data_IF_470576407549
#
_entry.id   IF_470576407549
#
_cell.length_a   1.000
_cell.length_b   1.000
_cell.length_c   1.000
_cell.angle_alpha   90.00
_cell.angle_beta   90.00
_cell.angle_gamma   90.00
#
_symmetry.space_group_name_H-M   'P 1'
#
loop_
_entity.id
_entity.type
_entity.pdbx_description
1 polymer ?
#
# COMPACT_ATOMS: atom_id res chain seq x y z
N UNK A 1 12.79 21.13 -28.19
CA UNK A 1 12.54 19.40 -27.05
C UNK A 1 13.94 19.67 -26.11
N UNK A 2 13.69 20.37 -25.21
CA UNK A 2 14.78 20.79 -23.51
C UNK A 2 15.30 18.99 -23.58
N UNK A 3 16.29 18.40 -24.02
CA UNK A 3 16.53 16.80 -23.69
C UNK A 3 17.09 17.17 -21.63
N UNK A 4 15.49 16.83 -20.71
CA UNK A 4 16.15 16.91 -19.37
C UNK A 4 17.47 15.80 -19.42
N UNK A 5 18.37 16.09 -18.55
CA UNK A 5 19.57 15.73 -18.30
C UNK A 5 18.62 14.10 -17.41
N UNK A 6 18.61 13.12 -17.91
CA UNK A 6 18.13 11.84 -17.42
C UNK A 6 19.05 11.00 -17.30
N UNK A 7 19.33 10.47 -15.85
CA UNK A 7 20.19 9.21 -15.43
C UNK A 7 19.49 8.18 -15.74
N UNK A 8 19.95 6.88 -16.29
CA UNK A 8 19.31 5.53 -15.98
C UNK A 8 20.48 4.41 -15.70
N UNK A 9 19.34 3.68 -14.59
CA UNK A 9 20.96 2.95 -14.14
C UNK A 9 19.59 1.49 -14.21
N UNK A 10 20.45 0.59 -14.59
CA UNK A 10 20.05 -0.43 -14.40
C UNK A 10 20.39 -1.37 -13.46
N UNK A 11 19.41 -1.96 -12.39
CA UNK A 11 19.26 -2.72 -11.01
C UNK A 11 18.51 -3.92 -10.97
N UNK A 12 19.25 -4.83 -10.32
CA UNK A 12 18.16 -5.71 -9.84
C UNK A 12 16.91 -5.53 -8.32
N UNK A 13 15.93 -5.40 -9.11
CA UNK A 13 14.97 -5.20 -7.67
C UNK A 13 14.58 -6.67 -7.07
N UNK A 14 15.47 -7.30 -6.33
CA UNK A 14 14.57 -8.31 -5.75
C UNK A 14 13.06 -8.48 -5.05
N UNK A 15 12.63 -9.34 -5.10
CA UNK A 15 11.19 -9.02 -4.27
C UNK A 15 10.37 -8.19 -5.07
N UNK A 16 10.20 -7.69 -6.07
CA UNK A 16 9.17 -6.89 -6.96
C UNK A 16 8.78 -6.55 -7.98
N UNK A 17 7.44 -6.96 -8.20
CA UNK A 17 7.19 -6.73 -9.33
C UNK A 17 7.09 -5.72 -10.31
N UNK A 18 7.88 -4.64 -9.62
CA UNK A 18 8.01 -3.18 -10.31
C UNK A 18 9.14 -2.99 -11.40
N UNK A 19 8.59 -2.51 -12.09
CA UNK A 19 9.43 -2.63 -13.58
C UNK A 19 10.74 -1.64 -13.66
N UNK A 20 10.09 -0.27 -12.84
CA UNK A 20 10.79 0.97 -12.96
C UNK A 20 10.56 1.54 -11.99
N UNK A 21 11.42 2.71 -11.52
CA UNK A 21 11.18 3.54 -10.24
C UNK A 21 12.22 4.62 -10.91
N UNK A 22 11.18 6.24 -10.64
CA UNK A 22 11.49 7.42 -11.11
C UNK A 22 11.93 8.24 -9.72
N UNK A 23 13.15 8.68 -9.56
CA UNK A 23 13.30 10.03 -8.54
C UNK A 23 13.58 10.95 -8.96
N UNK A 24 13.19 12.26 -9.10
CA UNK A 24 13.66 13.58 -8.74
C UNK A 24 14.99 13.68 -8.42
N UNK A 25 15.87 13.94 -8.77
CA UNK A 25 16.87 14.92 -8.46
C UNK A 25 16.84 16.56 -7.45
N UNK A 26 17.28 16.85 -6.84
CA UNK A 26 17.42 17.88 -5.98
C UNK A 26 18.24 19.06 -6.86
N UNK A 27 19.23 18.64 -8.12
CA UNK A 27 19.45 19.63 -8.93
C UNK A 27 18.39 19.91 -10.43
N UNK A 28 16.71 18.98 -10.29
CA UNK A 28 15.88 19.18 -11.40
C UNK A 28 16.15 17.90 -12.42
N UNK A 29 17.37 17.33 -12.09
CA UNK A 29 17.52 15.64 -13.02
C UNK A 29 16.40 14.88 -12.49
N UNK A 30 16.51 13.80 -13.90
CA UNK A 30 15.78 12.52 -13.16
C UNK A 30 16.66 11.15 -13.03
N UNK A 31 16.52 10.38 -12.08
CA UNK A 31 17.52 9.08 -11.78
C UNK A 31 15.98 8.00 -12.51
N UNK A 32 16.06 7.31 -13.48
CA UNK A 32 15.24 6.17 -13.89
C UNK A 32 16.17 4.70 -13.31
N UNK A 33 15.92 4.28 -12.71
CA UNK A 33 16.05 3.01 -12.43
C UNK A 33 14.74 1.78 -13.31
N UNK A 34 15.54 0.46 -13.94
CA UNK A 34 14.92 0.11 -14.42
C UNK A 34 15.29 -1.71 -14.02
N UNK A 35 14.41 -2.82 -14.26
CA UNK A 35 14.68 -3.25 -13.00
C UNK A 35 15.07 -4.81 -14.79
N UNK A 36 16.44 -5.41 -13.84
CA UNK A 36 17.42 -5.87 -14.74
C UNK A 36 17.11 -7.15 -14.91
N UNK A 37 15.84 -7.96 -14.44
CA UNK A 37 15.52 -9.05 -14.62
C UNK A 37 14.78 -9.39 -15.80
N UNK A 38 14.20 -8.42 -16.22
CA UNK A 38 13.26 -8.38 -17.32
C UNK A 38 13.99 -8.39 -18.51
N UNK A 39 12.87 -8.92 -19.67
CA UNK A 39 13.64 -8.77 -21.40
C UNK A 39 13.65 -7.64 -21.30
N UNK A 40 14.64 -7.01 -22.99
CA UNK A 40 14.49 -6.15 -22.98
C UNK A 40 13.53 -5.00 -23.53
N UNK A 41 12.55 -5.99 -24.09
CA UNK A 41 11.13 -5.33 -24.73
C UNK A 41 10.51 -4.70 -23.21
N UNK A 42 10.28 -5.55 -22.35
CA UNK A 42 9.67 -5.06 -21.09
C UNK A 42 10.64 -3.73 -20.45
N UNK A 43 12.09 -3.90 -20.40
CA UNK A 43 13.04 -2.65 -19.98
C UNK A 43 12.28 -1.58 -21.00
N UNK A 44 12.51 -1.59 -22.07
CA UNK A 44 12.02 -0.81 -23.49
C UNK A 44 10.51 0.42 -22.76
N UNK A 45 9.71 -0.48 -22.98
CA UNK A 45 8.69 -0.12 -21.89
C UNK A 45 8.64 0.45 -21.20
N UNK A 46 9.31 -0.13 -20.05
CA UNK A 46 9.70 0.42 -18.41
C UNK A 46 10.10 1.81 -18.76
N UNK A 47 11.32 2.02 -19.79
CA UNK A 47 12.02 3.36 -19.90
C UNK A 47 10.90 4.17 -20.51
N UNK A 48 10.19 3.62 -21.27
CA UNK A 48 9.11 4.66 -22.08
C UNK A 48 7.77 5.04 -20.94
N UNK A 49 7.44 4.25 -20.37
CA UNK A 49 7.09 4.77 -19.11
C UNK A 49 7.42 5.95 -18.05
N UNK A 50 8.64 5.39 -17.63
CA UNK A 50 9.07 6.24 -16.96
C UNK A 50 9.24 7.53 -17.70
N UNK A 51 9.79 7.95 -18.77
CA UNK A 51 9.62 9.09 -19.76
C UNK A 51 8.03 10.49 -19.71
N UNK A 52 7.25 9.35 -20.09
CA UNK A 52 5.90 9.43 -20.39
C UNK A 52 5.41 10.22 -18.66
N UNK A 53 6.35 9.90 -17.39
CA UNK A 53 5.94 10.18 -15.94
C UNK A 53 6.48 11.28 -15.87
N UNK A 54 7.58 11.58 -16.88
CA UNK A 54 8.56 12.99 -16.42
C UNK A 54 8.27 14.14 -17.20
N UNK A 55 7.71 13.62 -18.01
CA UNK A 55 6.89 14.45 -19.16
C UNK A 55 5.68 15.16 -19.10
N UNK A 56 4.77 14.18 -18.09
CA UNK A 56 3.58 14.56 -17.73
C UNK A 56 3.79 15.52 -16.66
N UNK A 57 4.51 15.68 -15.78
CA UNK A 57 4.75 16.23 -14.59
C UNK A 57 3.92 15.33 -13.35
N UNK A 58 4.24 13.86 -13.53
CA UNK A 58 3.95 13.38 -12.64
C UNK A 58 3.81 13.48 -10.93
N UNK A 59 4.97 13.74 -10.68
CA UNK A 59 5.68 14.48 -9.65
C UNK A 59 5.09 15.75 -8.76
N UNK A 60 4.77 16.49 -9.36
CA UNK A 60 4.00 17.58 -8.91
C UNK A 60 2.59 17.12 -8.25
N UNK A 61 1.95 16.35 -8.97
CA UNK A 61 0.92 15.88 -8.85
C UNK A 61 0.16 15.77 -7.27
N UNK A 62 -0.80 15.79 -7.02
CA UNK A 62 -0.91 15.24 -5.40
C UNK A 62 -1.69 13.81 -5.22
N UNK A 63 -2.22 13.29 -6.27
CA UNK A 63 -2.65 11.75 -6.21
C UNK A 63 -2.03 10.46 -7.21
N UNK A 64 -0.70 10.15 -7.08
CA UNK A 64 -0.29 8.90 -7.10
C UNK A 64 -1.24 8.31 -7.73
N UNK A 65 -1.84 7.39 -6.72
CA UNK A 65 -2.95 6.52 -7.47
C UNK A 65 -3.38 6.94 -8.67
N UNK A 66 -4.08 7.89 -9.09
CA UNK A 66 -5.36 8.34 -10.06
C UNK A 66 -3.70 7.95 -11.55
N UNK A 67 -2.88 9.05 -11.12
CA UNK A 67 -1.86 8.94 -12.07
C UNK A 67 -0.98 7.45 -12.33
N UNK A 68 -0.72 6.32 -11.27
CA UNK A 68 -0.47 5.21 -11.78
C UNK A 68 -1.53 4.41 -12.35
N UNK A 69 -3.15 4.87 -11.91
CA UNK A 69 -3.95 4.08 -12.47
C UNK A 69 -4.17 4.33 -14.17
N UNK A 70 -4.17 5.77 -14.71
CA UNK A 70 -3.79 6.10 -16.13
C UNK A 70 -2.67 5.46 -16.68
N UNK A 71 -1.66 5.43 -16.41
CA UNK A 71 -0.44 5.18 -16.61
C UNK A 71 -0.15 3.92 -16.93
N UNK A 72 -0.61 2.60 -15.56
CA UNK A 72 -0.63 1.55 -16.24
C UNK A 72 -2.07 0.91 -16.14
N UNK A 73 -2.74 1.41 -17.23
CA UNK A 73 -4.28 1.31 -17.09
C UNK A 73 -4.09 -0.31 -17.97
N UNK A 74 -4.42 -1.14 -17.82
CA UNK A 74 -4.23 -2.54 -18.50
C UNK A 74 -4.89 -2.11 -19.62
N UNK A 75 -4.20 -2.00 -21.04
CA UNK A 75 -4.79 -2.06 -21.93
C UNK A 75 -6.40 -3.46 -21.96
N UNK A 76 -7.46 -2.66 -22.26
CA UNK A 76 -8.32 -3.76 -21.82
C UNK A 76 -8.12 -4.59 -23.39
N UNK A 77 -8.11 -5.91 -23.23
CA UNK A 77 -7.88 -7.37 -23.97
C UNK A 77 -9.20 -7.05 -25.02
N UNK A 78 -9.04 -6.89 -25.91
CA UNK A 78 -10.70 -7.27 -26.59
C UNK A 78 -10.97 -8.62 -26.61
N UNK A 79 -10.43 -9.80 -25.67
CA UNK A 79 -10.58 -10.64 -25.73
C UNK A 79 -11.00 -11.02 -23.74
N UNK A 80 -11.07 -9.76 -23.08
CA UNK A 80 -11.68 -9.63 -21.55
C UNK A 80 -12.57 -9.97 -21.49
N UNK A 81 -13.39 -11.23 -20.81
CA UNK A 81 -14.79 -11.25 -20.68
C UNK A 81 -14.90 -10.11 -19.95
N UNK A 82 -16.21 -9.48 -20.32
CA UNK A 82 -16.82 -8.55 -19.17
C UNK A 82 -17.84 -9.33 -18.04
N UNK A 83 -17.09 -9.21 -16.69
CA UNK A 83 -17.72 -10.15 -15.68
C UNK A 83 -18.50 -9.20 -14.90
N UNK A 84 -20.01 -9.43 -14.77
CA UNK A 84 -21.44 -8.44 -14.05
C UNK A 84 -20.80 -8.04 -12.66
N UNK A 85 -20.68 -7.26 -12.57
CA UNK A 85 -20.47 -6.62 -11.37
C UNK A 85 -21.15 -7.30 -9.97
N UNK A 86 -22.58 -7.50 -10.56
CA UNK A 86 -23.20 -8.35 -9.05
C UNK A 86 -22.06 -9.92 -8.81
N UNK A 87 -21.71 -9.88 -9.84
CA UNK A 87 -20.61 -11.35 -9.27
C UNK A 87 -19.70 -10.96 -8.26
N UNK A 88 -19.34 -9.75 -8.27
CA UNK A 88 -18.15 -9.17 -7.23
C UNK A 88 -19.12 -8.84 -5.67
N UNK A 89 -20.52 -8.15 -5.66
CA UNK A 89 -20.81 -7.70 -4.81
C UNK A 89 -20.69 -8.10 -3.71
N UNK A 90 -21.15 -9.62 -3.77
CA UNK A 90 -21.22 -10.91 -2.48
C UNK A 90 -19.87 -10.96 -1.79
N UNK A 91 -18.34 -10.79 -2.58
CA UNK A 91 -17.15 -10.96 -2.33
C UNK A 91 -17.14 -9.95 -1.58
N UNK A 92 -17.55 -8.42 -1.52
CA UNK A 92 -17.06 -7.46 -1.61
C UNK A 92 -18.05 -7.26 -0.19
N UNK A 93 -18.92 -7.52 -0.08
CA UNK A 93 -19.63 -7.23 1.39
C UNK A 93 -19.06 -8.80 2.22
N UNK A 94 -19.01 -9.74 2.35
CA UNK A 94 -18.17 -10.50 2.86
C UNK A 94 -16.78 -10.15 3.68
N UNK A 95 -16.04 -9.37 2.18
CA UNK A 95 -14.58 -8.44 2.91
C UNK A 95 -14.82 -7.55 3.88
N UNK A 96 -15.91 -6.77 3.41
CA UNK A 96 -16.53 -5.71 4.76
C UNK A 96 -16.67 -5.84 6.01
N UNK A 97 -17.49 -7.23 6.03
CA UNK A 97 -17.74 -8.02 6.82
C UNK A 97 -16.33 -8.44 7.98
N UNK A 98 -15.84 -9.05 7.17
CA UNK A 98 -14.26 -9.68 7.97
C UNK A 98 -13.41 -8.62 8.23
N UNK A 99 -13.01 -7.53 7.65
CA UNK A 99 -12.96 -6.25 8.39
C UNK A 99 -13.34 -5.53 9.66
N UNK A 100 -15.12 -5.58 9.74
CA UNK A 100 -15.50 -4.68 11.19
C UNK A 100 -14.73 -6.11 12.24
N UNK A 101 -14.72 -7.13 11.49
CA UNK A 101 -14.45 -8.28 13.08
C UNK A 101 -13.22 -8.21 13.23
N UNK A 102 -12.35 -7.89 12.38
CA UNK A 102 -10.88 -7.85 12.79
C UNK A 102 -10.36 -6.90 13.40
N UNK A 103 -11.41 -5.33 13.35
CA UNK A 103 -11.07 -4.08 13.95
C UNK A 103 -11.86 -4.13 15.16
N UNK A 104 -12.44 -4.95 15.26
CA UNK A 104 -13.06 -5.44 16.68
C UNK A 104 -12.36 -6.06 17.62
N UNK A 105 -11.78 -7.00 16.94
CA UNK A 105 -10.95 -7.63 17.67
C UNK A 105 -9.28 -6.94 18.04
N UNK A 106 -9.02 -6.15 16.88
CA UNK A 106 -7.82 -5.29 17.19
C UNK A 106 -7.79 -4.10 18.26
N UNK A 107 -9.31 -3.72 18.52
CA UNK A 107 -9.48 -2.79 19.77
C UNK A 107 -10.07 -3.70 20.61
N UNK A 108 -10.09 -4.67 21.06
CA UNK A 108 -10.12 -5.66 22.49
C UNK A 108 -8.40 -5.62 22.71
N UNK A 109 -7.99 -5.88 21.75
CA UNK A 109 -6.75 -6.48 22.39
C UNK A 109 -5.75 -5.39 22.57
N UNK A 110 -6.01 -4.24 21.70
CA UNK A 110 -5.43 -2.61 21.66
C UNK A 110 -5.98 -2.43 23.59
N UNK A 111 -6.91 -2.57 23.94
CA UNK A 111 -7.95 -2.14 25.05
C UNK A 111 -6.84 -3.11 26.47
N UNK A 112 -6.41 -4.37 26.22
CA UNK A 112 -5.67 -5.31 26.79
C UNK A 112 -4.78 -4.95 27.10
N UNK A 113 -4.16 -4.51 25.94
CA UNK A 113 -2.49 -3.81 25.92
C UNK A 113 -2.25 -2.44 27.04
N UNK A 114 -2.85 -1.36 26.35
CA UNK A 114 -3.38 -0.47 27.33
C UNK A 114 -3.65 -0.36 28.55
N UNK A 115 -4.26 -1.48 28.86
CA UNK A 115 -4.68 -1.65 30.64
C UNK A 115 -3.36 -2.39 30.98
N UNK A 116 -3.03 -3.60 30.40
CA UNK A 116 -1.70 -3.74 31.11
C UNK A 116 -0.58 -2.93 31.19
N UNK A 117 -0.71 -2.05 30.13
CA UNK A 117 0.47 -0.91 30.24
C UNK A 117 0.09 0.45 31.56
N UNK A 118 -1.03 0.58 31.74
CA UNK A 118 -1.44 0.82 32.65
C UNK A 118 -1.70 0.84 34.27
N UNK A 119 -1.41 -0.18 34.28
CA UNK A 119 -1.47 -1.08 35.71
C UNK A 119 -0.06 -1.90 35.97
N UNK A 120 1.02 -1.87 35.71
CA UNK A 120 2.06 -2.71 35.53
C UNK A 120 2.54 -2.32 36.72
N UNK A 121 1.91 -2.60 37.80
CA UNK A 121 2.61 -3.01 39.17
C UNK A 121 2.24 -4.54 40.00
N UNK A 122 3.25 -4.59 40.67
CA UNK A 122 2.40 -6.03 40.91
C UNK A 122 1.51 -6.85 41.70
N UNK A 123 0.98 -5.56 42.44
CA UNK A 123 0.07 -5.25 43.26
C UNK A 123 -1.50 -5.82 42.52
N UNK A 124 -1.51 -5.69 41.22
CA UNK A 124 -2.74 -6.22 40.33
C UNK A 124 -3.52 -7.31 40.55
N UNK A 125 -3.66 -8.58 41.06
CA UNK A 125 -4.11 -10.10 41.44
C UNK A 125 -4.53 -9.60 42.44
N UNK A 126 -4.12 -8.93 43.09
CA UNK A 126 -5.09 -8.88 44.64
C UNK A 126 -5.52 -7.49 44.72
N UNK A 127 -5.92 -6.15 43.85
CA UNK A 127 -6.68 -6.10 44.32
C UNK A 127 -8.21 -6.00 43.02
N UNK A 128 -7.63 -6.38 41.95
CA UNK A 128 -8.84 -7.20 41.56
C UNK A 128 -9.52 -8.12 41.99
N UNK A 129 -9.00 -9.23 42.62
CA UNK A 129 -9.48 -9.67 43.95
C UNK A 129 -10.17 -9.69 44.68
N UNK A 130 -9.84 -8.30 45.36
CA UNK A 130 -10.22 -7.82 46.40
C UNK A 130 -11.76 -7.06 45.68
N UNK A 131 -11.49 -5.77 44.79
CA UNK A 131 -12.97 -5.52 43.88
C UNK A 131 -14.01 -6.21 44.29
N UNK A 132 -13.43 -7.22 42.97
CA UNK A 132 -14.75 -8.46 42.42
C UNK A 132 -15.44 -8.70 44.27
N UNK A 133 -14.92 -8.96 44.63
CA UNK A 133 -15.39 -9.22 46.29
C UNK A 133 -16.04 -8.77 47.04
N UNK A 134 -15.74 -7.07 46.68
CA UNK A 134 -16.10 -5.82 47.42
C UNK A 134 -17.44 -5.46 46.99
N UNK A 135 -17.58 -5.40 45.28
CA UNK A 135 -18.49 -4.51 44.67
C UNK A 135 -19.21 -5.52 43.37
N UNK A 136 -18.50 -7.02 43.20
CA UNK A 136 -18.96 -7.82 42.37
C UNK A 136 -19.38 -7.95 40.87
N UNK A 137 -19.38 -7.67 39.75
CA UNK A 137 -19.25 -7.61 38.70
C UNK A 137 -19.70 -6.69 37.79
N UNK A 138 -20.86 -5.66 38.94
CA UNK A 138 -21.25 -4.62 38.29
C UNK A 138 -20.21 -3.44 38.18
N UNK A 139 -19.80 -2.98 36.70
CA UNK A 139 -19.11 -1.75 36.21
C UNK A 139 -19.63 -2.38 34.17
#
# INVERSE_FOLDING_TARGET
>A
MTIQDVNVVLMDFPNTKEKELVTPNDDGSYTIFINSRFNYETQLKAYIHAIQHIEAGDFEKENVQEIEMIAHTPEISPKAKVIPANKFEDRIKRLRRQRRRDQRKMKERQKAIEFIQKYESADYFFRVAENHKLYGDDL
#
